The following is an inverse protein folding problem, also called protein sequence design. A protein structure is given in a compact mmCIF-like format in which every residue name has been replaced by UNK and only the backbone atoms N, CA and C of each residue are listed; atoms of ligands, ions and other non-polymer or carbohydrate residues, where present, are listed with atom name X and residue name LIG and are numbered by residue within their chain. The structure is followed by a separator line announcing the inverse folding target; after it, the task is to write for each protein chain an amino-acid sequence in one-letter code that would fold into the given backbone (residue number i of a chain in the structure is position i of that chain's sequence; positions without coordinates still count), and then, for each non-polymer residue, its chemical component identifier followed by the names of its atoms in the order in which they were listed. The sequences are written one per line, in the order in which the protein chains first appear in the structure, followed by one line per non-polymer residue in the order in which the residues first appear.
data_IF_174680720563
#
_entry.id   IF_174680720563
#
_cell.length_a   1.000
_cell.length_b   1.000
_cell.length_c   1.000
_cell.angle_alpha   90.00
_cell.angle_beta   90.00
_cell.angle_gamma   90.00
#
_symmetry.space_group_name_H-M   'P 1'
#
loop_
_entity.id
_entity.type
_entity.pdbx_description
1 polymer ?
#
# COMPACT_ATOMS: atom_id res chain seq x y z
N UNK A 1 -4.74 -7.81 28.74
CA UNK A 1 -4.59 -9.29 29.72
C UNK A 1 -3.65 -8.66 31.12
N UNK A 2 -4.29 -8.19 31.72
CA UNK A 2 -3.17 -7.57 33.27
C UNK A 2 -2.49 -8.44 34.18
N UNK A 3 -1.40 -8.34 34.26
CA UNK A 3 -0.29 -9.25 35.21
C UNK A 3 -0.68 -8.49 36.35
N UNK A 4 -1.42 -9.06 37.34
CA UNK A 4 -1.38 -8.86 38.72
C UNK A 4 0.49 -8.87 38.88
N UNK A 5 1.29 -8.27 39.59
CA UNK A 5 2.46 -8.53 39.54
C UNK A 5 2.37 -8.96 41.52
N UNK A 6 2.51 -10.14 42.34
CA UNK A 6 2.23 -10.26 43.81
C UNK A 6 3.64 -9.90 43.94
N UNK A 7 3.65 -8.59 44.78
CA UNK A 7 4.89 -8.52 45.48
C UNK A 7 4.45 -9.08 46.73
N UNK A 8 5.56 -10.36 47.45
CA UNK A 8 5.16 -10.70 48.52
C UNK A 8 5.75 -10.51 49.78
N UNK A 9 5.00 -9.69 50.46
CA UNK A 9 5.67 -8.66 51.64
C UNK A 9 6.50 -9.93 52.64
N UNK A 10 7.10 -10.69 52.58
CA UNK A 10 7.64 -12.26 53.18
C UNK A 10 8.54 -10.93 53.78
N UNK A 11 9.02 -10.21 54.04
CA UNK A 11 11.06 -9.26 54.47
C UNK A 11 10.26 -8.46 55.85
N UNK A 12 9.51 -7.80 55.58
CA UNK A 12 9.25 -6.97 56.86
C UNK A 12 8.57 -8.03 58.07
N UNK A 13 8.10 -9.06 58.37
CA UNK A 13 7.77 -9.56 59.47
C UNK A 13 8.78 -10.33 59.79
N UNK A 14 10.25 -10.59 59.40
CA UNK A 14 11.20 -10.93 60.01
C UNK A 14 12.01 -10.03 61.04
N UNK A 15 11.99 -8.82 60.84
CA UNK A 15 12.33 -7.76 61.67
C UNK A 15 11.65 -7.29 62.52
N UNK A 16 10.48 -7.17 62.79
CA UNK A 16 9.81 -7.03 64.04
C UNK A 16 9.52 -7.98 65.15
N UNK A 17 9.82 -9.49 64.66
CA UNK A 17 9.90 -10.02 65.73
C UNK A 17 11.26 -10.23 66.99
N UNK A 18 12.33 -9.53 66.18
CA UNK A 18 13.23 -9.60 66.89
C UNK A 18 13.69 -8.76 68.28
N UNK A 19 12.63 -7.35 68.13
CA UNK A 19 12.98 -6.06 69.25
C UNK A 19 11.96 -6.24 70.34
N UNK A 20 11.82 -7.63 70.49
CA UNK A 20 9.98 -7.68 71.47
C UNK A 20 10.38 -8.46 72.72
N UNK A 21 12.05 -8.77 72.29
CA UNK A 21 12.59 -9.90 73.94
C UNK A 21 13.37 -8.95 74.45
N UNK A 22 13.94 -8.51 75.13
CA UNK A 22 14.56 -8.07 76.36
C UNK A 22 14.01 -6.78 76.80
N UNK A 23 13.77 -7.26 78.03
CA UNK A 23 13.63 -6.62 79.05
C UNK A 23 14.53 -4.85 79.87
N UNK A 24 14.66 -3.96 80.20
CA UNK A 24 15.01 -3.15 80.82
C UNK A 24 15.72 -2.08 80.41
N UNK A 25 15.35 -0.55 80.78
CA UNK A 25 15.51 0.67 80.64
C UNK A 25 15.96 1.74 79.84
N UNK A 26 14.56 2.08 80.03
CA UNK A 26 13.55 3.28 78.84
C UNK A 26 14.98 4.53 79.21
N UNK A 27 15.73 4.39 78.65
CA UNK A 27 16.13 6.12 77.63
C UNK A 27 14.94 6.75 76.38
N UNK A 28 14.40 8.47 76.56
CA UNK A 28 13.82 8.65 75.19
C UNK A 28 14.57 8.84 74.34
N UNK A 29 14.76 7.19 73.75
CA UNK A 29 15.00 7.27 72.34
C UNK A 29 14.12 7.08 71.03
N UNK A 30 12.75 7.14 70.94
CA UNK A 30 12.06 6.50 70.43
C UNK A 30 11.39 7.25 69.32
N UNK A 31 12.04 8.42 69.94
CA UNK A 31 10.87 9.71 68.32
C UNK A 31 12.31 9.89 66.92
N UNK A 32 13.02 9.81 67.63
CA UNK A 32 14.43 9.73 66.12
C UNK A 32 14.64 8.45 65.85
N UNK A 33 13.83 7.32 66.19
CA UNK A 33 13.98 6.11 64.89
C UNK A 33 13.08 6.09 64.50
N UNK A 34 11.64 6.13 64.68
CA UNK A 34 10.49 6.41 64.25
C UNK A 34 10.44 7.67 62.98
N UNK A 35 11.20 8.52 63.38
CA UNK A 35 10.93 9.49 62.07
C UNK A 35 12.02 9.39 60.76
N UNK A 36 13.13 9.07 61.23
CA UNK A 36 13.90 8.31 60.81
C UNK A 36 13.21 6.89 59.69
N UNK A 37 12.87 6.17 60.61
CA UNK A 37 12.66 5.30 59.36
C UNK A 37 10.95 5.11 58.36
N UNK A 38 10.42 6.85 59.03
CA UNK A 38 9.31 7.06 58.23
C UNK A 38 9.88 8.08 56.89
N UNK A 39 11.18 8.65 56.90
CA UNK A 39 12.02 9.59 56.21
C UNK A 39 12.32 8.23 55.13
N UNK A 40 13.15 7.18 55.44
CA UNK A 40 13.94 5.90 54.78
C UNK A 40 12.36 5.44 54.19
N UNK A 41 11.31 5.28 54.39
CA UNK A 41 10.36 5.06 53.97
C UNK A 41 10.21 5.34 52.80
N UNK A 42 9.56 6.79 53.36
CA UNK A 42 9.31 7.82 52.12
C UNK A 42 10.46 7.78 50.50
N UNK A 43 11.72 8.09 51.28
CA UNK A 43 12.91 8.01 50.59
C UNK A 43 12.96 6.81 49.56
N UNK A 44 12.22 5.32 49.92
CA UNK A 44 12.27 4.33 49.39
C UNK A 44 10.55 3.95 48.05
N UNK A 45 9.82 5.04 48.64
CA UNK A 45 8.61 5.02 48.37
C UNK A 45 8.71 5.84 46.89
N UNK A 46 9.66 7.00 47.18
CA UNK A 46 9.88 7.93 46.43
C UNK A 46 10.87 7.22 45.23
N UNK A 47 11.77 6.35 45.73
CA UNK A 47 12.32 6.23 44.95
C UNK A 47 11.68 5.09 44.23
N UNK A 48 10.74 4.28 44.30
CA UNK A 48 10.13 3.13 43.63
C UNK A 48 8.87 4.15 42.60
N UNK A 49 8.62 5.07 43.10
CA UNK A 49 7.63 5.66 42.45
C UNK A 49 8.38 6.57 40.75
N UNK A 50 9.98 7.05 41.27
CA UNK A 50 10.73 7.56 40.44
C UNK A 50 11.20 6.65 39.17
N UNK A 51 11.46 4.94 39.79
CA UNK A 51 11.52 3.87 39.25
C UNK A 51 10.34 3.76 38.44
N UNK A 52 9.21 3.67 38.88
CA UNK A 52 8.18 3.56 37.91
C UNK A 52 7.65 4.50 37.18
N UNK A 53 8.36 5.73 37.27
CA UNK A 53 7.97 6.66 36.35
C UNK A 53 8.85 6.77 34.92
N UNK A 54 10.59 5.75 35.74
CA UNK A 54 11.40 5.93 34.65
C UNK A 54 11.64 4.77 33.33
N UNK A 55 10.17 3.77 33.42
CA UNK A 55 10.16 2.46 32.94
C UNK A 55 8.56 2.88 31.46
N UNK A 56 8.15 3.85 31.58
CA UNK A 56 7.24 4.60 30.84
C UNK A 56 7.84 5.17 30.05
N UNK A 57 9.42 4.12 29.57
CA UNK A 57 9.80 5.36 27.88
C UNK A 57 8.66 4.59 26.94
N UNK A 58 8.00 5.59 26.28
CA UNK A 58 7.17 5.42 25.12
C UNK A 58 7.22 4.46 24.43
N UNK A 59 6.96 3.20 23.97
CA UNK A 59 6.96 2.47 23.08
C UNK A 59 6.73 3.42 21.72
N UNK A 60 7.51 3.06 20.77
CA UNK A 60 7.20 3.72 19.81
C UNK A 60 4.93 3.36 18.96
N UNK A 61 4.69 4.68 18.88
CA UNK A 61 3.28 4.52 18.20
C UNK A 61 3.28 4.69 17.29
N UNK A 62 3.10 3.24 16.25
CA UNK A 62 2.75 3.28 15.02
C UNK A 62 1.50 1.96 14.98
N UNK A 63 0.77 1.96 13.51
CA UNK A 63 -0.20 1.40 13.54
C UNK A 63 0.19 0.89 11.67
N UNK A 64 -0.04 -0.38 11.34
CA UNK A 64 -0.34 -1.44 9.98
C UNK A 64 -1.28 -0.94 9.89
N UNK A 65 -1.21 -0.74 8.27
CA UNK A 65 -2.26 -0.83 7.41
C UNK A 65 -2.05 -1.41 5.73
N UNK A 66 -2.71 -2.22 5.24
CA UNK A 66 -2.65 -3.59 4.04
C UNK A 66 -2.63 -2.13 2.88
N UNK A 67 -2.31 -2.31 1.78
CA UNK A 67 -2.61 -1.98 0.58
C UNK A 67 -2.03 -3.06 -0.35
N UNK A 68 -3.11 -3.35 -1.17
CA UNK A 68 -4.48 -2.63 -1.32
C UNK A 68 -5.60 -3.39 -0.19
N UNK A 69 -6.72 -2.51 0.21
CA UNK A 69 -7.67 -3.18 1.08
C UNK A 69 -8.09 -4.54 1.36
N UNK A 70 -7.94 -4.82 0.09
CA UNK A 70 -8.46 -6.51 -0.38
C UNK A 70 -7.15 -6.87 -1.09
N UNK A 71 -6.45 -8.09 -0.30
CA UNK A 71 -5.54 -9.12 -0.93
C UNK A 71 -6.15 -9.78 -2.01
N UNK A 72 -5.78 -9.94 -3.26
CA UNK A 72 -6.70 -11.42 -3.86
C UNK A 72 -5.84 -12.30 -4.58
N UNK A 73 -6.00 -13.82 -3.86
CA UNK A 73 -5.06 -14.36 -4.71
C UNK A 73 -5.30 -14.95 -5.82
N UNK A 74 -4.48 -14.54 -7.33
CA UNK A 74 -5.13 -14.91 -8.04
C UNK A 74 -4.05 -15.75 -9.02
N UNK A 75 -4.52 -16.62 -10.10
CA UNK A 75 -4.00 -17.67 -10.73
C UNK A 75 -2.85 -17.46 -11.79
N UNK A 76 -2.17 -17.46 -11.93
CA UNK A 76 -0.58 -17.27 -12.80
C UNK A 76 -1.02 -18.25 -14.20
N UNK A 77 -1.09 -16.88 -14.95
CA UNK A 77 -2.08 -17.38 -16.67
C UNK A 77 -0.54 -18.75 -17.20
N UNK A 78 0.47 -18.61 -16.50
CA UNK A 78 1.63 -19.64 -17.29
C UNK A 78 1.63 -20.51 -16.49
N UNK A 79 0.85 -20.61 -15.36
CA UNK A 79 1.66 -22.42 -14.50
C UNK A 79 0.35 -22.53 -14.12
N UNK A 80 -0.30 -22.95 -14.58
CA UNK A 80 -1.87 -23.64 -13.68
C UNK A 80 -1.94 -24.55 -12.79
N UNK A 81 -0.19 -24.32 -11.76
CA UNK A 81 0.08 -25.00 -10.58
C UNK A 81 -0.01 -24.23 -10.00
N UNK A 82 0.22 -22.00 -10.14
CA UNK A 82 0.52 -21.70 -9.33
C UNK A 82 -0.27 -20.28 -9.47
N UNK A 83 -0.75 -19.87 -8.21
CA UNK A 83 -1.08 -18.73 -7.81
C UNK A 83 -0.14 -17.88 -7.25
N UNK A 84 -0.27 -16.11 -7.24
CA UNK A 84 0.23 -15.09 -6.46
C UNK A 84 -0.24 -14.02 -6.03
N UNK A 85 -0.29 -13.62 -5.22
CA UNK A 85 -0.55 -12.14 -4.49
C UNK A 85 0.06 -11.45 -4.15
N UNK A 86 -0.07 -9.89 -3.79
CA UNK A 86 0.76 -8.67 -3.44
C UNK A 86 0.12 -8.07 -2.69
N UNK A 87 0.99 -7.36 -2.07
CA UNK A 87 0.54 -6.16 -1.10
C UNK A 87 1.47 -5.66 -0.54
N UNK A 88 1.36 -4.73 0.05
CA UNK A 88 2.05 -3.50 0.86
C UNK A 88 1.54 -3.89 2.06
N UNK A 89 2.56 -3.55 2.79
CA UNK A 89 2.29 -2.99 4.44
C UNK A 89 2.52 -1.33 5.01
N UNK A 90 1.81 -0.69 4.73
CA UNK A 90 1.87 0.65 5.57
C UNK A 90 2.51 0.62 6.53
N UNK A 91 3.80 1.27 7.45
CA UNK A 91 3.84 1.31 8.77
C UNK A 91 4.06 3.10 8.75
N UNK A 92 3.11 2.99 9.91
CA UNK A 92 2.18 4.43 10.12
C UNK A 92 2.64 4.77 11.48
N UNK A 93 3.54 5.68 11.70
CA UNK A 93 3.94 6.73 12.36
C UNK A 93 2.65 7.78 13.15
N UNK A 94 1.68 7.57 14.52
CA UNK A 94 0.87 8.33 14.95
C UNK A 94 1.52 9.53 15.49
N UNK A 95 3.15 9.91 15.68
CA UNK A 95 3.30 11.25 15.94
C UNK A 95 4.82 10.84 14.58
N UNK A 96 5.35 12.42 14.43
CA UNK A 96 6.55 12.46 14.30
C UNK A 96 7.62 11.56 14.15
N UNK A 97 7.78 10.77 14.00
CA UNK A 97 9.01 9.68 14.24
C UNK A 97 9.67 8.87 13.32
N UNK A 98 10.87 8.83 13.11
CA UNK A 98 11.32 8.79 12.48
C UNK A 98 11.60 6.90 13.06
N UNK A 99 10.61 5.95 11.62
CA UNK A 99 11.50 4.68 12.80
C UNK A 99 11.74 3.70 11.51
N UNK A 100 12.63 2.52 12.43
CA UNK A 100 13.77 1.94 11.46
C UNK A 100 13.09 0.75 11.32
N UNK A 101 12.77 -0.16 10.54
CA UNK A 101 12.46 -1.70 10.23
C UNK A 101 13.41 -2.47 11.07
N UNK A 102 13.34 -3.48 11.84
CA UNK A 102 14.44 -4.47 12.72
C UNK A 102 13.70 -5.92 11.63
N UNK A 103 12.33 -6.19 11.97
CA UNK A 103 12.11 -7.58 11.28
C UNK A 103 10.68 -7.49 10.69
N UNK A 104 10.12 -8.25 9.58
CA UNK A 104 9.09 -8.77 9.10
C UNK A 104 8.91 -10.12 9.37
N UNK A 105 7.63 -10.93 9.38
CA UNK A 105 7.29 -11.39 9.12
C UNK A 105 5.86 -12.17 9.03
N UNK A 106 5.93 -12.60 7.82
CA UNK A 106 4.51 -13.62 7.42
C UNK A 106 4.29 -14.72 7.68
N UNK A 107 2.98 -15.27 8.13
CA UNK A 107 2.55 -16.50 8.23
C UNK A 107 1.17 -16.51 7.26
N UNK A 108 1.15 -17.46 6.16
CA UNK A 108 0.17 -17.97 5.37
C UNK A 108 -0.48 -18.90 5.84
N UNK A 109 -1.87 -18.60 6.01
CA UNK A 109 -2.78 -19.52 6.51
C UNK A 109 -4.24 -20.11 5.60
N UNK A 110 -4.41 -21.01 5.98
CA UNK A 110 -5.53 -21.97 5.62
C UNK A 110 -6.55 -22.29 6.75
N UNK A 111 -7.60 -22.01 7.02
CA UNK A 111 -8.43 -21.84 8.68
C UNK A 111 -7.63 -21.22 9.73
N UNK A 112 -7.43 -23.00 10.69
CA UNK A 112 -6.59 -22.51 11.80
C UNK A 112 -4.96 -22.83 11.42
N UNK A 113 -4.31 -23.54 10.47
CA UNK A 113 -3.34 -24.19 10.05
C UNK A 113 -2.57 -22.86 9.13
N UNK A 114 -1.13 -22.79 9.86
CA UNK A 114 -0.52 -22.12 9.37
C UNK A 114 0.76 -23.07 7.87
N UNK A 115 0.63 -22.80 6.53
CA UNK A 115 0.84 -23.52 5.91
C UNK A 115 2.08 -22.76 5.19
N UNK A 116 2.53 -21.71 5.24
CA UNK A 116 3.65 -21.24 4.99
C UNK A 116 4.26 -19.81 5.94
N UNK A 117 5.83 -19.64 6.62
CA UNK A 117 5.88 -19.02 7.06
C UNK A 117 7.31 -18.35 6.39
N UNK A 118 7.13 -17.01 6.59
CA UNK A 118 8.59 -16.29 5.77
C UNK A 118 8.93 -15.04 6.89
N UNK A 119 10.38 -14.81 6.88
CA UNK A 119 10.81 -13.64 7.77
C UNK A 119 11.81 -13.25 7.08
N UNK A 120 11.90 -11.57 7.20
CA UNK A 120 12.94 -10.43 6.75
C UNK A 120 13.50 -9.91 7.93
N UNK A 121 15.07 -9.97 8.03
CA UNK A 121 16.16 -9.22 8.80
C UNK A 121 15.61 -8.38 8.40
N UNK A 122 16.41 -7.35 9.19
CA UNK A 122 16.51 -5.86 8.51
C UNK A 122 17.38 -5.45 7.25
N UNK A 123 18.34 -6.65 7.22
CA UNK A 123 18.85 -6.30 5.64
C UNK A 123 17.95 -6.59 4.23
N UNK A 124 16.88 -7.65 4.58
CA UNK A 124 16.38 -7.81 3.52
C UNK A 124 15.34 -6.71 3.02
N UNK A 125 14.89 -6.23 4.27
CA UNK A 125 13.67 -5.35 4.60
C UNK A 125 14.35 -4.01 3.91
N UNK A 126 15.52 -3.63 3.79
CA UNK A 126 16.19 -2.63 3.38
C UNK A 126 16.02 -2.47 2.11
N UNK A 127 16.06 -4.10 1.19
CA UNK A 127 15.46 -4.08 -0.07
C UNK A 127 14.06 -3.79 -0.65
N UNK A 128 13.23 -4.43 -0.02
CA UNK A 128 11.99 -4.06 -0.32
C UNK A 128 11.30 -3.20 0.52
N UNK A 129 11.78 -2.04 1.26
CA UNK A 129 11.04 -0.99 1.90
C UNK A 129 10.74 0.42 0.43
N UNK A 130 9.78 0.47 0.27
CA UNK A 130 9.48 1.21 -0.98
C UNK A 130 10.75 3.21 0.25
N UNK A 131 10.86 3.53 -1.17
CA UNK A 131 11.71 4.66 -0.51
C UNK A 131 10.98 5.96 -0.70
N UNK A 132 10.13 6.02 -1.11
CA UNK A 132 9.19 7.23 -1.82
C UNK A 132 7.59 7.16 -1.65
N UNK A 133 6.99 6.11 -0.74
CA UNK A 133 5.99 5.59 -0.64
C UNK A 133 5.09 6.67 -0.36
N UNK A 134 3.98 7.03 -0.56
CA UNK A 134 2.94 7.93 -0.19
C UNK A 134 1.86 7.04 0.11
N UNK A 135 1.53 6.99 1.32
CA UNK A 135 0.18 5.98 1.76
C UNK A 135 -0.96 7.02 1.72
N UNK A 136 -2.40 7.09 0.76
CA UNK A 136 -3.30 7.27 0.92
C UNK A 136 -3.90 6.73 2.13
N UNK A 137 -3.90 7.75 3.36
CA UNK A 137 -4.79 6.96 4.53
C UNK A 137 -6.29 6.83 4.29
N UNK A 138 -6.87 6.02 4.15
CA UNK A 138 -8.21 5.86 4.55
C UNK A 138 -8.64 7.01 5.72
N UNK A 139 -9.12 8.73 5.11
CA UNK A 139 -9.76 9.43 6.17
C UNK A 139 -10.98 9.17 5.72
N UNK A 140 -12.02 9.28 6.65
CA UNK A 140 -13.35 10.01 6.06
C UNK A 140 -13.63 10.48 4.83
N UNK A 141 -14.47 10.73 4.70
CA UNK A 141 -15.03 11.25 3.08
C UNK A 141 -14.75 12.69 3.29
N UNK A 142 -14.72 13.12 4.84
CA UNK A 142 -15.08 14.95 4.55
C UNK A 142 -13.41 15.54 4.28
N UNK A 143 -12.51 14.81 5.15
CA UNK A 143 -11.10 15.39 4.76
C UNK A 143 -10.34 15.14 3.51
N UNK A 144 -9.94 16.28 2.94
CA UNK A 144 -9.18 16.03 2.02
C UNK A 144 -7.64 14.79 2.46
N UNK A 145 -7.47 13.69 1.66
CA UNK A 145 -6.76 12.45 1.76
C UNK A 145 -5.46 13.32 1.91
N UNK A 146 -4.30 12.72 2.80
CA UNK A 146 -3.39 13.46 3.38
C UNK A 146 -2.23 12.90 2.54
N UNK A 147 -1.39 13.02 2.16
CA UNK A 147 -0.76 12.28 1.34
C UNK A 147 0.52 12.51 2.88
N UNK A 148 1.15 11.04 3.06
CA UNK A 148 2.12 10.85 4.01
C UNK A 148 2.94 10.80 3.27
N UNK A 149 4.28 11.70 3.19
CA UNK A 149 6.14 11.60 2.98
C UNK A 149 7.08 10.92 4.46
N UNK A 150 7.49 10.26 3.87
CA UNK A 150 8.57 10.19 4.70
C UNK A 150 9.40 11.32 5.80
N UNK A 151 9.34 11.18 6.97
CA UNK A 151 9.58 10.30 8.01
C UNK A 151 8.50 9.14 8.38
N UNK A 152 7.11 9.65 7.83
CA UNK A 152 6.26 9.41 8.69
C UNK A 152 5.38 8.22 8.52
N UNK A 153 5.86 7.55 7.54
CA UNK A 153 5.48 6.27 7.10
C UNK A 153 6.43 5.66 6.31
N UNK A 154 6.39 4.31 6.16
CA UNK A 154 7.57 3.63 5.00
C UNK A 154 6.43 2.57 4.34
N UNK A 155 6.62 2.32 3.71
CA UNK A 155 5.95 0.57 3.04
C UNK A 155 6.71 -0.74 3.06
N UNK A 156 6.63 -2.01 3.44
CA UNK A 156 7.35 -3.04 3.16
C UNK A 156 6.24 -3.98 2.05
N UNK A 157 6.96 -3.91 0.59
CA UNK A 157 6.27 -4.70 -0.43
C UNK A 157 6.58 -6.33 -0.20
N UNK A 158 5.31 -7.05 -0.51
CA UNK A 158 5.45 -8.65 -0.50
C UNK A 158 4.66 -9.02 -1.54
N UNK A 159 5.66 -9.87 -2.18
CA UNK A 159 4.90 -10.97 -3.21
C UNK A 159 4.87 -12.16 -2.87
N UNK A 160 3.90 -12.87 -2.82
CA UNK A 160 3.92 -14.58 -2.46
C UNK A 160 3.55 -15.03 -3.89
N UNK A 161 4.37 -16.26 -4.32
CA UNK A 161 3.98 -17.57 -5.39
C UNK A 161 3.94 -18.50 -4.40
N UNK A 162 2.43 -19.06 -4.68
CA UNK A 162 2.15 -20.40 -3.67
C UNK A 162 1.63 -21.79 -5.14
N UNK A 163 0.75 -22.67 -4.54
CA UNK A 163 0.54 -23.64 -5.55
C UNK A 163 -0.53 -23.36 -5.50
N UNK A 164 -1.24 -23.93 -6.68
CA UNK A 164 -2.78 -22.99 -6.85
C UNK A 164 -3.72 -23.63 -6.06
N UNK A 165 -3.44 -24.79 -5.88
CA UNK A 165 -4.35 -26.05 -5.10
C UNK A 165 -4.60 -25.02 -3.17
N UNK A 166 -3.26 -24.53 -2.96
CA UNK A 166 -2.87 -24.83 -1.63
C UNK A 166 -4.22 -23.16 -1.24
N UNK A 167 -5.25 -23.83 -0.46
CA UNK A 167 -6.22 -22.77 -0.06
C UNK A 167 -5.53 -22.07 1.20
N UNK A 168 -5.40 -20.85 0.80
CA UNK A 168 -4.80 -19.30 1.82
C UNK A 168 -5.88 -18.38 1.93
N UNK A 169 -6.69 -18.88 3.09
CA UNK A 169 -7.38 -17.75 3.45
C UNK A 169 -7.61 -16.80 3.74
N UNK A 170 -5.78 -16.29 4.66
CA UNK A 170 -5.00 -14.82 5.61
C UNK A 170 -3.85 -15.21 5.46
N UNK A 171 -3.22 -13.93 5.58
CA UNK A 171 -1.46 -13.74 6.03
C UNK A 171 -1.53 -12.74 7.60
N UNK A 172 -1.25 -13.37 8.07
CA UNK A 172 -0.55 -12.90 9.52
C UNK A 172 0.40 -11.90 9.18
N UNK A 173 0.93 -10.81 9.28
CA UNK A 173 2.31 -9.91 9.27
C UNK A 173 2.55 -9.43 10.10
N UNK A 174 3.77 -9.47 10.82
CA UNK A 174 4.40 -9.13 11.96
C UNK A 174 5.36 -8.24 11.77
N UNK A 175 5.60 -6.91 12.42
CA UNK A 175 6.36 -6.09 12.10
C UNK A 175 7.22 -5.23 13.37
N UNK A 176 8.64 -5.26 13.11
CA UNK A 176 9.37 -5.06 14.31
C UNK A 176 9.95 -3.91 14.42
N UNK A 177 9.46 -2.83 14.72
CA UNK A 177 10.62 -1.04 14.65
C UNK A 177 11.17 -0.54 15.57
N UNK A 178 12.22 -0.32 15.51
CA UNK A 178 12.92 0.82 16.51
C UNK A 178 12.60 2.54 16.28
N UNK A 179 12.22 3.03 17.16
CA UNK A 179 12.44 4.58 17.05
C UNK A 179 14.29 4.65 17.34
N UNK A 180 14.47 6.89 16.83
CA UNK A 180 15.43 6.92 16.77
C UNK A 180 16.34 6.66 18.42
N UNK A 181 15.32 6.97 19.23
CA UNK A 181 16.00 6.77 20.57
C UNK A 181 16.21 4.93 20.84
N UNK A 182 16.18 4.10 20.00
CA UNK A 182 15.90 2.31 20.26
C UNK A 182 15.66 2.21 20.73
N UNK A 183 14.31 2.17 21.09
CA UNK A 183 13.05 2.04 21.60
C UNK A 183 12.70 1.11 20.53
N UNK A 184 11.88 -0.29 20.97
CA UNK A 184 11.25 -1.50 20.17
C UNK A 184 9.96 -1.77 20.53
N UNK A 185 9.09 -1.76 19.20
CA UNK A 185 7.66 -2.38 18.87
C UNK A 185 7.76 -3.03 18.47
N UNK A 186 6.25 -3.70 18.78
CA UNK A 186 5.76 -4.57 17.76
C UNK A 186 4.23 -4.62 16.94
N UNK A 187 3.51 -4.90 16.29
CA UNK A 187 2.96 -4.65 15.74
C UNK A 187 2.18 -6.13 14.97
N UNK A 188 1.20 -6.39 14.40
CA UNK A 188 0.10 -7.49 14.12
C UNK A 188 -0.81 -7.54 13.39
N UNK A 189 -0.71 -7.98 12.36
CA UNK A 189 -2.27 -7.57 11.16
C UNK A 189 -2.21 -9.04 10.98
N UNK A 190 -3.49 -9.09 10.79
CA UNK A 190 -4.22 -10.35 10.04
C UNK A 190 -4.82 -10.19 9.01
N UNK A 191 -4.90 -10.23 7.67
CA UNK A 191 -5.10 -9.66 6.35
C UNK A 191 -6.08 -10.66 6.14
N UNK A 192 -7.31 -10.79 4.97
CA UNK A 192 -7.98 -11.74 4.81
C UNK A 192 -7.38 -12.11 3.57
N UNK A 193 -7.09 -13.34 2.63
CA UNK A 193 -6.61 -13.35 1.09
C UNK A 193 -7.90 -13.76 0.51
N UNK A 194 -8.44 -13.23 -0.75
CA UNK A 194 -9.75 -13.83 -1.46
C UNK A 194 -9.31 -13.87 -2.44
N UNK A 195 -9.76 -15.06 -3.13
CA UNK A 195 -9.45 -15.42 -4.82
C UNK A 195 -11.10 -14.47 -5.59
N UNK A 196 -10.22 -13.43 -6.68
CA UNK A 196 -10.77 -12.92 -7.43
C UNK A 196 -11.24 -13.31 -8.75
N UNK A 197 -12.14 -13.87 -9.53
CA UNK A 197 -12.17 -13.95 -10.51
C UNK A 197 -12.83 -13.21 -11.54
N UNK A 198 -12.40 -12.25 -12.47
CA UNK A 198 -12.66 -11.70 -13.59
C UNK A 198 -13.74 -12.49 -14.34
N UNK A 199 -14.97 -11.46 -14.29
CA UNK A 199 -16.64 -11.61 -14.87
C UNK A 199 -16.37 -11.19 -16.29
N UNK A 200 -15.91 -10.21 -16.65
CA UNK A 200 -15.85 -9.45 -17.80
C UNK A 200 -15.38 -9.86 -18.56
N UNK A 201 -15.00 -10.24 -19.89
CA UNK A 201 -14.16 -10.27 -21.09
C UNK A 201 -13.58 -9.57 -21.56
N UNK A 202 -12.60 -9.13 -21.25
CA UNK A 202 -11.59 -7.90 -21.62
C UNK A 202 -10.93 -8.03 -23.38
N UNK A 203 -11.00 -7.37 -23.82
CA UNK A 203 -10.05 -7.24 -25.03
C UNK A 203 -8.83 -6.40 -24.68
N UNK A 204 -7.80 -6.08 -25.40
CA UNK A 204 -6.80 -5.17 -24.93
C UNK A 204 -6.96 -4.20 -26.01
N UNK A 205 -6.90 -2.68 -25.24
CA UNK A 205 -7.47 -1.63 -25.27
C UNK A 205 -6.99 -0.68 -26.49
N UNK A 206 -5.79 -1.23 -27.37
CA UNK A 206 -5.54 -0.65 -28.39
C UNK A 206 -5.27 -1.75 -29.55
N UNK A 207 -4.69 -1.84 -30.95
CA UNK A 207 -4.08 -2.64 -31.65
C UNK A 207 -2.76 -2.98 -31.38
N UNK A 208 -2.53 -3.73 -32.06
CA UNK A 208 -0.61 -3.98 -32.51
C UNK A 208 0.54 -3.93 -31.42
N UNK A 209 1.86 -3.83 -31.19
CA UNK A 209 2.29 -4.24 -30.66
C UNK A 209 2.62 -3.49 -29.74
N UNK A 210 2.85 -3.26 -27.89
CA UNK A 210 3.10 -2.62 -26.98
C UNK A 210 4.40 -3.39 -26.26
N UNK A 211 4.49 -2.75 -25.09
CA UNK A 211 5.36 -3.08 -23.91
C UNK A 211 4.35 -2.30 -22.31
N UNK A 212 4.48 -3.07 -21.34
CA UNK A 212 4.26 -2.99 -20.30
C UNK A 212 5.43 -1.86 -19.32
N UNK A 213 4.96 -0.79 -19.72
CA UNK A 213 5.68 0.52 -18.63
C UNK A 213 5.59 0.34 -17.12
N UNK A 214 4.68 0.11 -16.63
CA UNK A 214 4.57 -0.20 -14.98
C UNK A 214 3.38 -1.49 -14.97
N UNK A 215 3.45 -1.63 -13.60
CA UNK A 215 2.79 -3.30 -13.49
C UNK A 215 2.57 -3.15 -12.27
N UNK A 216 1.96 -4.07 -11.26
CA UNK A 216 1.38 -4.22 -10.00
C UNK A 216 2.53 -5.30 -8.88
N UNK A 217 3.47 -5.79 -9.67
CA UNK A 217 3.93 -6.96 -9.16
C UNK A 217 5.01 -6.38 -8.77
N UNK A 218 5.88 -5.66 -9.40
CA UNK A 218 7.20 -4.80 -9.55
C UNK A 218 7.05 -3.68 -8.14
N UNK A 219 8.21 -3.77 -7.01
CA UNK A 219 7.91 -3.22 -6.30
C UNK A 219 8.51 -1.90 -7.04
N UNK A 220 7.59 -0.65 -6.64
CA UNK A 220 7.70 0.32 -6.89
C UNK A 220 6.89 0.57 -8.38
N UNK A 221 6.44 0.14 -8.99
CA UNK A 221 5.08 0.04 -10.16
C UNK A 221 3.56 0.70 -8.98
N UNK A 222 2.64 0.30 -10.06
CA UNK A 222 1.54 0.81 -8.95
C UNK A 222 1.14 0.10 -7.89
N UNK A 223 1.88 -0.70 -7.63
CA UNK A 223 1.11 -1.28 -5.80
C UNK A 223 1.47 -0.88 -4.94
N UNK A 224 0.59 -0.63 -3.75
CA UNK A 224 0.48 0.50 -2.61
C UNK A 224 -0.07 2.09 -2.88
N UNK A 225 -0.97 2.28 -3.70
CA UNK A 225 -1.54 3.08 -3.57
C UNK A 225 -2.56 3.66 -4.59
N UNK A 226 -3.43 4.60 -4.05
CA UNK A 226 -4.53 5.51 -5.05
C UNK A 226 -5.69 4.14 -5.84
N UNK A 227 -5.85 3.29 -5.14
CA UNK A 227 -6.76 2.20 -5.41
C UNK A 227 -5.99 1.80 -7.36
N UNK A 228 -4.82 1.89 -7.61
CA UNK A 228 -4.25 1.40 -8.60
C UNK A 228 -3.71 0.25 -8.78
N UNK A 229 -3.59 -0.54 -7.68
CA UNK A 229 -2.96 -1.61 -7.14
C UNK A 229 -2.98 -2.75 -8.36
N UNK A 230 -3.84 -2.81 -8.99
CA UNK A 230 -3.88 -3.90 -9.99
C UNK A 230 -3.87 -2.77 -11.60
N UNK A 231 -3.18 -1.51 -11.39
CA UNK A 231 -3.37 -1.03 -12.55
C UNK A 231 -1.81 -1.76 -13.69
N UNK A 232 -1.94 -1.11 -14.46
CA UNK A 232 -0.84 -1.68 -16.19
C UNK A 232 -0.82 0.10 -16.65
N UNK A 233 0.25 0.29 -17.33
CA UNK A 233 0.92 1.13 -18.24
C UNK A 233 1.14 0.50 -19.28
N UNK A 234 0.80 0.86 -20.71
CA UNK A 234 0.76 0.63 -21.40
C UNK A 234 1.58 1.41 -22.82
N UNK A 235 2.68 1.08 -23.25
CA UNK A 235 3.30 1.84 -24.14
C UNK A 235 3.15 0.78 -25.27
N UNK A 236 3.13 2.27 -26.59
CA UNK A 236 3.02 1.63 -28.11
C UNK A 236 4.70 1.03 -28.72
N UNK A 237 4.45 0.01 -29.15
CA UNK A 237 5.90 -0.33 -30.35
C UNK A 237 5.98 -0.17 -31.43
N UNK A 238 6.99 -0.06 -32.40
CA UNK A 238 6.89 -0.08 -33.86
C UNK A 238 6.89 -2.23 -34.17
N UNK A 239 6.83 -1.67 -35.43
CA UNK A 239 7.40 -3.31 -35.89
C UNK A 239 8.91 -3.68 -35.52
N UNK A 240 10.00 -2.41 -35.26
CA UNK A 240 11.02 -2.97 -34.96
C UNK A 240 11.39 -3.13 -33.16
N UNK A 241 10.02 -3.15 -32.53
CA UNK A 241 9.92 -3.35 -30.91
C UNK A 241 10.96 -1.71 -30.48
N UNK A 242 10.69 -0.59 -31.15
CA UNK A 242 10.93 0.37 -30.61
C UNK A 242 9.73 1.40 -29.85
N UNK A 243 10.20 1.64 -28.99
CA UNK A 243 9.21 3.02 -28.57
C UNK A 243 9.35 3.99 -28.54
N UNK A 244 10.52 4.35 -29.40
CA UNK A 244 10.47 6.14 -29.96
C UNK A 244 10.85 5.78 -31.70
N UNK A 245 10.11 6.81 -32.31
CA UNK A 245 10.61 7.56 -33.64
C UNK A 245 11.59 8.05 -33.98
N UNK A 246 12.09 8.63 -33.48
CA UNK A 246 13.48 9.31 -33.01
C UNK A 246 13.86 9.98 -31.71
N UNK A 247 14.85 10.20 -31.48
CA UNK A 247 15.85 10.81 -30.38
C UNK A 247 14.80 12.31 -29.50
N UNK A 248 13.69 12.63 -30.19
CA UNK A 248 13.61 13.64 -29.24
C UNK A 248 12.83 13.53 -28.43
N UNK A 249 12.42 14.50 -27.13
CA UNK A 249 11.66 14.48 -26.16
C UNK A 249 9.98 14.95 -26.58
N UNK A 250 9.54 15.61 -27.67
CA UNK A 250 8.25 16.02 -28.23
C UNK A 250 7.33 14.21 -28.19
N UNK A 251 5.86 14.48 -27.36
CA UNK A 251 5.25 13.20 -27.32
C UNK A 251 4.75 12.47 -28.42
N UNK A 252 5.22 13.50 -30.06
CA UNK A 252 4.59 12.62 -31.40
C UNK A 252 6.13 12.17 -31.78
N UNK A 253 7.29 12.17 -30.89
CA UNK A 253 8.11 11.12 -30.89
C UNK A 253 8.07 9.69 -30.42
N UNK A 254 7.32 9.70 -29.32
CA UNK A 254 6.88 8.22 -28.70
C UNK A 254 5.67 7.36 -30.29
N UNK A 255 6.25 6.16 -30.34
CA UNK A 255 5.06 5.57 -31.43
C UNK A 255 4.03 5.15 -30.73
N UNK A 256 3.39 5.33 -29.65
CA UNK A 256 2.47 5.10 -28.62
C UNK A 256 1.23 6.31 -28.89
N UNK A 257 1.88 7.31 -29.23
CA UNK A 257 1.47 9.19 -29.17
C UNK A 257 0.14 9.46 -30.51
N UNK A 258 -1.02 9.78 -30.29
CA UNK A 258 -2.23 9.28 -31.23
C UNK A 258 -2.70 7.72 -31.50
N UNK A 259 -2.35 6.66 -30.74
CA UNK A 259 -2.89 5.77 -31.18
C UNK A 259 -4.38 5.40 -30.65
N UNK A 260 -5.17 4.68 -31.44
CA UNK A 260 -6.65 4.19 -31.15
C UNK A 260 -6.61 3.95 -29.77
N UNK A 261 -7.35 4.31 -28.95
CA UNK A 261 -7.90 3.41 -27.80
C UNK A 261 -8.99 2.95 -27.71
N UNK A 262 -9.20 1.83 -27.58
CA UNK A 262 -10.71 1.23 -27.93
C UNK A 262 -11.20 0.70 -26.32
N UNK A 263 -12.42 0.91 -26.44
CA UNK A 263 -13.75 0.11 -25.45
C UNK A 263 -13.26 -1.36 -25.00
N UNK A 264 -12.64 -1.80 -23.96
CA UNK A 264 -12.02 -3.10 -23.57
C UNK A 264 -13.36 -4.04 -23.79
N UNK A 265 -14.76 -3.79 -23.31
CA UNK A 265 -16.06 -4.82 -23.46
C UNK A 265 -16.74 -3.58 -23.78
N UNK A 266 -18.07 -4.30 -23.56
CA UNK A 266 -19.17 -3.51 -24.06
C UNK A 266 -19.30 -2.90 -22.72
N UNK A 267 -20.05 -2.16 -22.28
CA UNK A 267 -20.74 -1.06 -21.13
C UNK A 267 -21.20 0.39 -21.48
N UNK A 268 -21.90 0.45 -20.15
CA UNK A 268 -22.34 2.23 -20.02
C UNK A 268 -20.80 3.39 -19.38
N UNK A 269 -20.62 4.16 -20.22
CA UNK A 269 -19.80 5.42 -19.56
C UNK A 269 -20.20 6.31 -18.83
N UNK A 270 -19.18 5.65 -17.53
CA UNK A 270 -20.00 6.53 -16.25
C UNK A 270 -19.09 7.73 -16.03
N UNK A 271 -17.82 7.85 -16.50
CA UNK A 271 -17.48 9.38 -16.87
C UNK A 271 -16.43 9.35 -18.04
N UNK A 272 -16.03 10.77 -18.18
CA UNK A 272 -15.30 11.17 -18.99
C UNK A 272 -14.53 12.89 -18.63
N UNK A 273 -13.11 12.87 -18.95
CA UNK A 273 -12.39 14.22 -18.52
C UNK A 273 -11.83 14.62 -20.51
N UNK A 274 -11.82 15.46 -21.03
CA UNK A 274 -11.52 15.82 -22.03
C UNK A 274 -10.71 17.02 -22.18
N UNK A 275 -10.55 17.68 -20.86
CA UNK A 275 -10.39 19.21 -21.20
C UNK A 275 -8.86 19.42 -20.23
N UNK A 276 -8.04 18.68 -20.22
CA UNK A 276 -6.48 18.16 -19.22
C UNK A 276 -5.88 18.15 -20.55
N UNK A 277 -4.68 19.55 -20.59
CA UNK A 277 -3.84 20.36 -21.51
C UNK A 277 -2.97 18.73 -21.20
N UNK A 278 -2.20 18.18 -22.64
CA UNK A 278 -1.07 17.44 -23.06
C UNK A 278 0.20 17.81 -21.99
N UNK A 279 0.37 17.18 -21.35
CA UNK A 279 1.90 17.71 -20.99
C UNK A 279 3.05 17.98 -22.24
N UNK A 280 3.87 18.89 -22.38
CA UNK A 280 4.33 19.99 -23.30
C UNK A 280 5.10 18.67 -24.13
N UNK A 281 6.01 17.84 -23.41
CA UNK A 281 6.93 16.98 -23.35
C UNK A 281 7.17 15.78 -22.69
N UNK A 282 8.01 14.92 -23.30
CA UNK A 282 8.20 13.70 -22.16
C UNK A 282 8.72 13.96 -21.34
N UNK A 283 8.96 12.91 -20.36
CA UNK A 283 9.61 13.62 -19.12
C UNK A 283 8.68 13.85 -17.66
N UNK A 284 9.00 14.10 -16.92
CA UNK A 284 8.73 13.94 -15.47
C UNK A 284 7.31 15.36 -15.86
N UNK A 285 6.38 15.25 -15.22
CA UNK A 285 4.97 16.39 -15.37
C UNK A 285 5.85 17.63 -15.00
N UNK A 286 5.70 18.39 -15.21
CA UNK A 286 5.52 20.19 -14.21
C UNK A 286 4.86 20.21 -13.07
N UNK A 287 6.01 20.40 -12.35
CA UNK A 287 6.11 19.90 -10.54
C UNK A 287 4.74 20.65 -10.03
N UNK A 288 4.28 21.91 -10.43
CA UNK A 288 2.88 21.91 -10.22
C UNK A 288 2.09 21.14 -10.25
N UNK A 289 1.70 20.93 -11.24
CA UNK A 289 0.72 19.66 -12.18
C UNK A 289 0.61 18.42 -11.30
N UNK A 290 1.48 17.76 -10.87
CA UNK A 290 1.54 16.67 -10.00
C UNK A 290 0.90 16.98 -8.31
N UNK A 291 1.86 18.08 -7.87
CA UNK A 291 0.96 18.56 -6.61
C UNK A 291 -0.70 18.88 -6.23
N UNK A 292 -0.53 19.83 -7.07
CA UNK A 292 -1.91 20.43 -7.47
C UNK A 292 -2.82 18.58 -7.39
N UNK A 293 -2.83 18.25 -8.33
CA UNK A 293 -3.42 16.94 -8.36
C UNK A 293 -3.47 15.95 -7.21
N UNK A 294 -2.77 15.92 -6.67
CA UNK A 294 -2.57 15.38 -5.12
C UNK A 294 -2.93 16.08 -4.28
N UNK A 295 -3.30 17.75 -4.11
CA UNK A 295 -4.45 18.28 -2.80
C UNK A 295 -5.49 18.89 -3.73
N UNK A 296 -5.90 17.92 -4.84
CA UNK A 296 -7.30 18.76 -5.31
C UNK A 296 -7.87 17.72 -4.36
N UNK A 297 -9.00 18.22 -3.91
CA UNK A 297 -10.09 16.77 -3.23
C UNK A 297 -10.68 16.32 -4.57
N UNK A 298 -10.57 16.99 -6.10
CA UNK A 298 -11.25 15.61 -7.25
C UNK A 298 -10.23 14.57 -7.61
N UNK A 299 -8.97 15.04 -6.92
CA UNK A 299 -7.90 13.64 -7.70
C UNK A 299 -7.83 13.22 -9.40
N UNK A 300 -8.61 14.21 -9.83
CA UNK A 300 -9.32 13.47 -10.91
C UNK A 300 -8.18 14.21 -12.35
N UNK A 301 -7.29 15.27 -11.89
CA UNK A 301 -6.33 15.60 -12.58
C UNK A 301 -5.33 14.27 -13.04
N UNK A 302 -5.41 13.76 -11.84
CA UNK A 302 -3.65 12.47 -11.94
C UNK A 302 -4.25 11.52 -12.83
N UNK A 303 -5.35 10.86 -13.27
CA UNK A 303 -5.26 10.80 -14.53
C UNK A 303 -5.50 11.27 -16.11
N UNK A 304 -5.49 12.74 -16.05
CA UNK A 304 -5.68 13.43 -17.31
C UNK A 304 -7.21 13.49 -17.76
N UNK A 305 -6.38 13.14 -19.11
CA UNK A 305 -8.38 12.54 -20.13
C UNK A 305 -8.74 11.26 -19.99
N UNK A 306 -9.19 10.91 -18.93
CA UNK A 306 -10.30 9.90 -19.28
C UNK A 306 -11.39 9.38 -19.23
N UNK A 307 -11.63 7.54 -19.75
CA UNK A 307 -12.92 7.57 -20.12
C UNK A 307 -13.35 6.05 -18.45
N UNK A 308 -14.24 5.86 -17.89
CA UNK A 308 -14.88 5.09 -17.26
C UNK A 308 -15.75 4.59 -17.78
N UNK A 309 -15.14 2.75 -17.61
CA UNK A 309 -16.96 1.86 -18.36
C UNK A 309 -17.44 1.29 -17.78
N UNK A 310 -18.69 0.82 -17.09
CA UNK A 310 -19.46 0.21 -16.25
C UNK A 310 -19.63 -1.24 -17.57
N UNK A 311 -19.16 -2.33 -17.34
CA UNK A 311 -19.47 -3.28 -17.58
C UNK A 311 -20.27 -4.67 -17.05
N UNK A 312 -21.22 -4.10 -16.35
CA UNK A 312 -21.73 -4.81 -14.90
C UNK A 312 -21.34 -5.70 -13.88
N UNK A 313 -21.48 -6.02 -13.17
CA UNK A 313 -21.19 -6.86 -12.18
C UNK A 313 -19.72 -6.54 -11.07
N UNK A 314 -20.06 -5.23 -10.62
CA UNK A 314 -18.64 -4.61 -10.66
C UNK A 314 -17.56 -4.36 -10.76
N UNK A 315 -17.92 -4.23 -12.43
CA UNK A 315 -16.27 -4.03 -13.09
C UNK A 315 -16.22 -3.05 -13.56
N UNK A 316 -15.65 -2.11 -13.56
CA UNK A 316 -15.07 -1.21 -14.43
C UNK A 316 -13.92 -0.36 -15.00
N UNK A 317 -13.68 -0.25 -15.91
CA UNK A 317 -12.53 -0.19 -17.01
C UNK A 317 -12.33 1.21 -16.70
N UNK A 318 -11.40 2.01 -16.44
CA UNK A 318 -10.26 3.24 -16.14
C UNK A 318 -9.54 3.46 -17.36
N UNK A 319 -9.51 4.09 -18.36
CA UNK A 319 -8.56 3.80 -19.64
C UNK A 319 -8.09 5.83 -19.34
N UNK A 320 -7.01 6.09 -18.79
CA UNK A 320 -6.92 7.49 -18.65
C UNK A 320 -5.06 7.78 -19.07
N UNK A 321 -4.36 8.73 -19.08
CA UNK A 321 -3.73 9.81 -19.88
C UNK A 321 -4.14 10.05 -21.04
N UNK A 322 -5.31 9.90 -21.90
CA UNK A 322 -5.84 10.03 -22.89
C UNK A 322 -5.07 11.32 -23.57
N UNK A 323 -5.18 11.83 -25.27
CA UNK A 323 -4.83 12.46 -25.99
C UNK A 323 -5.59 13.94 -25.33
N UNK A 324 -5.41 15.43 -25.28
CA UNK A 324 -6.38 16.23 -24.80
C UNK A 324 -7.33 16.18 -26.22
N UNK A 325 -8.55 16.90 -25.83
CA UNK A 325 -9.62 16.68 -27.02
C UNK A 325 -9.78 15.55 -27.40
N UNK A 326 -9.79 13.95 -27.63
CA UNK A 326 -9.62 13.08 -28.09
C UNK A 326 -10.21 11.79 -27.67
N UNK A 327 -11.18 12.19 -26.70
CA UNK A 327 -12.06 11.63 -26.08
C UNK A 327 -13.25 11.86 -26.87
N UNK A 328 -14.02 10.90 -27.50
CA UNK A 328 -15.30 10.34 -28.44
C UNK A 328 -16.18 9.70 -27.78
N UNK A 329 -16.63 9.55 -26.56
CA UNK A 329 -18.02 9.36 -26.00
C UNK A 329 -18.18 10.23 -24.35
N UNK A 330 -19.39 10.56 -24.06
CA UNK A 330 -20.16 10.71 -22.97
C UNK A 330 -20.10 10.13 -22.39
N UNK A 331 -20.42 10.60 -20.64
CA UNK A 331 -21.56 9.97 -19.65
C UNK A 331 -22.81 9.61 -20.51
N UNK A 332 -23.08 8.12 -20.49
CA UNK A 332 -24.54 7.36 -20.28
C UNK A 332 -24.29 7.35 -21.92
N UNK A 333 -23.59 7.36 -22.75
CA UNK A 333 -23.50 6.57 -23.92
C UNK A 333 -22.61 4.97 -23.69
N UNK A 334 -23.71 3.98 -24.67
CA UNK A 334 -23.38 2.11 -24.39
C UNK A 334 -22.29 2.64 -25.39
N UNK A 335 -20.94 1.90 -24.89
CA UNK A 335 -19.62 0.90 -25.99
C UNK A 335 -20.02 -0.70 -26.44
N UNK A 336 -19.21 -0.38 -27.52
CA UNK A 336 -19.00 -2.33 -27.41
C UNK A 336 -17.99 -2.51 -27.35
N UNK A 337 -17.20 -3.46 -27.32
CA UNK A 337 -15.82 -4.12 -27.64
C UNK A 337 -15.06 -3.84 -28.73
N UNK A 338 -14.32 -3.08 -28.63
CA UNK A 338 -13.47 -2.32 -29.75
C UNK A 338 -13.99 -1.21 -30.18
N UNK A 339 -14.75 -0.84 -30.09
CA UNK A 339 -15.00 1.04 -29.98
C UNK A 339 -14.13 1.88 -29.81
N UNK A 340 -13.75 2.49 -30.80
CA UNK A 340 -12.86 3.67 -30.78
C UNK A 340 -13.44 4.82 -30.16
N UNK A 341 -12.64 4.95 -29.04
CA UNK A 341 -12.93 6.17 -27.63
C UNK A 341 -12.48 7.35 -27.09
N UNK A 342 -10.95 7.24 -28.14
CA UNK A 342 -10.24 7.89 -28.22
C UNK A 342 -9.10 7.84 -28.16
N UNK A 343 -7.84 8.68 -28.08
CA UNK A 343 -6.17 8.58 -28.17
C UNK A 343 -5.46 8.61 -27.41
N UNK A 344 -4.62 7.19 -27.48
CA UNK A 344 -3.04 7.54 -26.41
C UNK A 344 -2.42 8.62 -26.40
N UNK A 345 -2.53 9.23 -24.92
CA UNK A 345 -1.43 10.61 -24.72
C UNK A 345 -0.70 10.70 -24.15
N UNK A 346 -0.77 12.20 -23.47
CA UNK A 346 0.17 12.01 -22.38
C UNK A 346 -0.01 13.38 -21.55
N UNK A 347 -1.30 12.78 -20.92
CA UNK A 347 -2.12 14.53 -20.19
C UNK A 347 -2.15 13.82 -18.39
N UNK A 348 -2.55 14.83 -17.54
CA UNK A 348 -2.17 14.88 -16.26
C UNK A 348 -0.85 14.10 -16.01
N UNK A 349 -0.81 13.43 -14.71
CA UNK A 349 0.26 12.51 -14.02
C UNK A 349 1.42 11.87 -14.91
N UNK A 350 1.36 11.97 -16.28
CA UNK A 350 2.01 10.92 -16.88
C UNK A 350 3.47 11.53 -17.47
N UNK A 351 4.66 10.69 -17.26
CA UNK A 351 5.73 11.02 -17.86
C UNK A 351 5.91 10.84 -19.36
N UNK A 352 5.27 10.46 -20.25
CA UNK A 352 5.53 10.13 -21.48
C UNK A 352 4.07 9.85 -22.03
N UNK A 353 4.33 9.16 -23.23
CA UNK A 353 2.98 8.99 -23.95
C UNK A 353 2.96 7.35 -23.99
N UNK A 354 1.49 7.17 -22.28
CA UNK A 354 1.06 5.64 -22.51
C UNK A 354 -0.41 5.55 -22.23
N UNK A 355 -0.72 4.39 -21.80
CA UNK A 355 -2.61 4.06 -21.81
C UNK A 355 -2.12 3.75 -20.31
N UNK A 356 -2.51 4.48 -19.00
CA UNK A 356 -3.07 3.95 -18.24
C UNK A 356 -4.48 3.40 -17.89
N UNK A 357 -4.20 1.63 -17.77
CA UNK A 357 -5.26 1.00 -17.49
C UNK A 357 -5.50 0.11 -16.50
N UNK A 358 -6.90 0.26 -15.82
CA UNK A 358 -7.07 -0.44 -14.34
C UNK A 358 -8.56 -1.40 -14.31
N UNK A 359 -9.09 -2.48 -14.16
CA UNK A 359 -10.27 -2.54 -14.07
C UNK A 359 -10.08 -2.32 -12.26
N UNK A 360 -11.44 -1.95 -11.94
CA UNK A 360 -11.72 -0.98 -10.53
C UNK A 360 -13.35 -1.45 -10.01
N UNK A 361 -13.60 -1.76 -8.64
CA UNK A 361 -14.89 -2.30 -8.08
C UNK A 361 -15.79 -0.76 -8.16
N UNK A 362 -15.53 0.05 -8.20
CA UNK A 362 -16.19 1.55 -8.07
C UNK A 362 -16.13 2.49 -9.45
N UNK A 363 -16.73 2.80 -9.92
CA UNK A 363 -17.30 3.77 -10.95
C UNK A 363 -16.03 5.62 -10.69
N UNK A 364 -15.93 5.89 -9.64
CA UNK A 364 -15.48 7.01 -9.17
C UNK A 364 -13.97 6.61 -8.72
N UNK A 365 -13.48 7.46 -9.30
CA UNK A 365 -11.65 7.82 -9.55
C UNK A 365 -11.50 7.89 -8.40
N UNK A 366 -10.60 6.71 -8.20
CA UNK A 366 -9.71 6.65 -6.74
C UNK A 366 -10.69 6.22 -5.03
N UNK A 367 -11.77 5.98 -5.57
CA UNK A 367 -12.87 5.43 -4.77
C UNK A 367 -12.71 3.91 -4.61
N UNK A 368 -12.70 3.31 -5.59
CA UNK A 368 -13.40 1.79 -5.95
C UNK A 368 -11.36 1.13 -5.60
N UNK A 369 -10.97 0.14 -5.42
CA UNK A 369 -9.82 -0.95 -5.42
C UNK A 369 -9.96 -1.44 -7.12
N UNK A 370 -8.61 -1.35 -7.36
CA UNK A 370 -8.35 -1.99 -8.78
C UNK A 370 -8.45 -3.48 -8.28
N UNK A 371 -8.68 -4.01 -9.69
CA UNK A 371 -8.98 -5.35 -9.46
C UNK A 371 -7.96 -6.31 -10.31
N UNK A 372 -7.62 -7.10 -10.07
CA UNK A 372 -6.74 -8.45 -10.97
C UNK A 372 -7.56 -8.23 -12.51
N UNK A 373 -6.39 -8.30 -13.26
CA UNK A 373 -7.51 -8.49 -14.57
C UNK A 373 -6.89 -8.95 -16.02
N UNK A 374 -6.91 -9.72 -16.57
CA UNK A 374 -6.48 -10.76 -17.89
C UNK A 374 -7.54 -9.91 -19.54
N UNK A 375 -6.98 -9.39 -20.13
CA UNK A 375 -7.07 -9.96 -21.95
C UNK A 375 -7.01 -11.28 -22.57
N UNK A 376 -7.92 -11.09 -23.35
CA UNK A 376 -8.08 -12.47 -24.29
C UNK A 376 -6.94 -12.10 -25.36
N UNK A 377 -7.16 -11.21 -25.99
CA UNK A 377 -6.48 -11.01 -27.66
C UNK A 377 -5.33 -10.86 -27.28
N UNK A 378 -4.46 -10.88 -26.30
CA UNK A 378 -2.98 -11.08 -26.72
C UNK A 378 -2.40 -11.99 -25.85
N UNK A 379 -1.22 -12.03 -26.65
CA UNK A 379 -0.20 -13.33 -27.23
C UNK A 379 0.63 -13.31 -25.59
N UNK A 380 0.66 -12.54 -24.42
CA UNK A 380 1.06 -13.05 -23.71
C UNK A 380 0.03 -12.81 -22.05
N UNK A 381 -0.20 -13.82 -20.75
CA UNK A 381 -0.84 -14.07 -20.29
C UNK A 381 0.00 -13.07 -18.93
N UNK A 382 0.78 -12.76 -18.91
CA UNK A 382 0.70 -11.45 -17.69
C UNK A 382 0.99 -10.75 -18.93
N UNK A 383 0.73 -9.31 -17.74
CA UNK A 383 1.38 -8.17 -18.10
C UNK A 383 2.68 -7.83 -16.54
N UNK A 384 3.56 -8.13 -17.03
CA UNK A 384 4.53 -7.52 -16.07
C UNK A 384 5.64 -6.13 -16.69
N UNK A 385 6.45 -5.43 -15.90
CA UNK A 385 7.27 -4.45 -16.64
C UNK A 385 8.18 -5.42 -17.34
N UNK A 386 8.31 -4.26 -18.53
CA UNK A 386 9.21 -4.33 -19.83
C UNK A 386 8.40 -5.94 -20.43
N UNK A 387 7.28 -6.42 -20.37
CA UNK A 387 6.76 -7.47 -21.32
C UNK A 387 6.82 -6.83 -22.21
N UNK A 388 7.08 -7.25 -23.47
CA UNK A 388 6.13 -6.70 -25.07
C UNK A 388 5.38 -7.95 -25.14
N UNK A 389 4.31 -7.46 -25.81
CA UNK A 389 3.10 -8.39 -26.09
C UNK A 389 2.28 -8.02 -27.69
N UNK A 390 1.64 -8.55 -28.76
CA UNK A 390 0.75 -8.07 -29.57
C UNK A 390 -0.86 -8.72 -29.41
N UNK A 391 -1.56 -7.53 -29.41
CA UNK A 391 -2.99 -7.55 -29.48
C UNK A 391 -3.06 -7.38 -30.66
N UNK A 392 -4.20 -8.77 -31.27
CA UNK A 392 -4.60 -8.74 -32.69
C UNK A 392 -6.33 -8.34 -32.72
#
# INVERSE_FOLDING_TARGET
MGYVVRVDLWLTGIMLKRLSNNGGNTLPYSAGVAEMTRVLLLLVLLACLFTVQLSWASQPDFRLQVVPAIVYKVDDPWNTRTSSFVFDIAVICSTDCALTPISASVELSSGRSTVERQEWTTEMLAKIKGVNYRVLLDTPVASPRRMFTLPEAFDVHFYFRCPQALAIDSAGVRVKVADAKGHRAEQMLRIPVQYYQQKTSLIFPFRGRGVVGQDWITNGGHGGGFGTDFAVDLRGLDENYAEQKNDGDENASAVGWGREILAPAAGTVTYTRNDVPNNPHQGPPPDDKWFVALHDPGLAYAFGNCVVIDHGNSEFSLLAHMQEGSVTVKVGDRVVAGQVIGKLGSSGSSFGPHLHYQLQSDPRLLHGQSLPLRFQNIDVPQLSRGREFEAK
#
